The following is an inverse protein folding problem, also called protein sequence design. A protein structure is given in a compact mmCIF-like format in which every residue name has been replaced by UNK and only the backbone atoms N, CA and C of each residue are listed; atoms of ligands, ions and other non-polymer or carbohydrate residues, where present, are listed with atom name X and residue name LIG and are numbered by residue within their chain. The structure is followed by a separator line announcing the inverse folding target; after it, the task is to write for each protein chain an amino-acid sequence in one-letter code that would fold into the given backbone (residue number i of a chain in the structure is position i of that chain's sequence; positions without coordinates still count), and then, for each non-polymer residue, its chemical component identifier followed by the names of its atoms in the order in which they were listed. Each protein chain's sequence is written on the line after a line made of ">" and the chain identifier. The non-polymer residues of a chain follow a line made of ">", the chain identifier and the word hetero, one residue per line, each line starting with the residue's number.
data_IF_369649097614
#
_entry.id   IF_369649097614
#
_cell.length_a   1.000
_cell.length_b   1.000
_cell.length_c   1.000
_cell.angle_alpha   90.00
_cell.angle_beta   90.00
_cell.angle_gamma   90.00
#
_symmetry.space_group_name_H-M   'P 1'
#
loop_
_entity.id
_entity.type
_entity.pdbx_description
1 polymer ?
#
# COMPACT_ATOMS: atom_id res chain seq x y z
N UNK A 1 4.60 7.79 -33.45
CA UNK A 1 4.73 7.80 -31.87
C UNK A 1 6.09 8.67 -32.08
N UNK A 2 5.82 9.89 -32.98
CA UNK A 2 6.74 10.63 -32.55
C UNK A 2 7.02 11.73 -31.71
N UNK A 3 5.69 11.73 -30.39
CA UNK A 3 5.03 13.13 -29.71
C UNK A 3 5.35 13.07 -28.57
N UNK A 4 6.08 11.30 -28.16
CA UNK A 4 6.56 11.43 -26.66
C UNK A 4 8.07 11.76 -26.47
N UNK A 5 8.52 13.23 -26.57
CA UNK A 5 9.76 13.80 -26.15
C UNK A 5 9.29 14.17 -24.64
N UNK A 6 10.74 14.33 -24.58
CA UNK A 6 10.98 14.75 -22.81
C UNK A 6 9.95 16.05 -22.02
N UNK A 7 9.65 16.74 -23.18
CA UNK A 7 8.70 17.40 -22.77
C UNK A 7 7.14 17.02 -22.51
N UNK A 8 7.01 16.32 -23.42
CA UNK A 8 5.93 15.43 -23.34
C UNK A 8 5.62 14.62 -21.28
N UNK A 9 6.81 14.36 -21.09
CA UNK A 9 6.97 14.01 -19.94
C UNK A 9 6.59 14.82 -18.68
N UNK A 10 7.16 16.33 -19.00
CA UNK A 10 7.01 16.90 -18.14
C UNK A 10 5.64 18.05 -17.99
N UNK A 11 5.15 17.92 -19.15
CA UNK A 11 3.92 18.85 -19.41
C UNK A 11 2.95 17.19 -18.87
N UNK A 12 2.53 16.40 -19.20
CA UNK A 12 2.38 15.16 -18.58
C UNK A 12 2.45 14.74 -16.88
N UNK A 13 3.42 15.19 -16.56
CA UNK A 13 3.75 15.01 -14.60
C UNK A 13 2.75 16.46 -13.98
N UNK A 14 2.96 17.45 -15.24
CA UNK A 14 1.62 18.84 -14.63
C UNK A 14 0.83 18.92 -15.34
N UNK A 15 -0.10 18.19 -16.09
CA UNK A 15 -1.03 17.97 -16.28
C UNK A 15 -2.00 16.52 -14.75
N UNK A 16 -0.85 15.95 -14.39
CA UNK A 16 -1.42 15.37 -13.23
C UNK A 16 -1.20 16.01 -11.90
N UNK A 17 -0.75 17.10 -11.95
CA UNK A 17 -0.64 17.59 -10.58
C UNK A 17 -1.80 18.63 -10.64
N UNK A 18 -1.91 19.29 -11.29
CA UNK A 18 -2.35 20.44 -11.56
C UNK A 18 -4.25 20.20 -12.21
N UNK A 19 -4.49 19.19 -13.39
CA UNK A 19 -5.55 19.06 -13.94
C UNK A 19 -6.40 17.95 -12.70
N UNK A 20 -5.65 16.86 -12.70
CA UNK A 20 -5.99 15.49 -11.96
C UNK A 20 -5.66 15.75 -10.56
N UNK A 21 -5.00 16.79 -9.69
CA UNK A 21 -5.09 17.27 -8.80
C UNK A 21 -4.56 16.12 -8.21
N UNK A 22 -3.07 15.23 -8.87
CA UNK A 22 -2.75 13.97 -7.85
C UNK A 22 -1.68 14.82 -7.16
N UNK A 23 -1.56 14.28 -5.51
CA UNK A 23 -0.41 14.13 -5.02
C UNK A 23 1.01 13.79 -5.55
N UNK A 24 2.42 14.13 -4.80
CA UNK A 24 3.12 14.17 -5.00
C UNK A 24 3.57 12.88 -5.42
N UNK A 25 3.31 12.17 -4.24
CA UNK A 25 4.05 10.21 -4.19
C UNK A 25 2.66 9.59 -5.82
N UNK A 26 1.77 9.98 -5.53
CA UNK A 26 0.85 10.00 -6.62
C UNK A 26 1.12 9.67 -7.98
N UNK A 27 1.46 10.98 -8.61
CA UNK A 27 2.01 11.31 -9.64
C UNK A 27 3.12 10.44 -9.49
N UNK A 28 4.59 10.98 -9.12
CA UNK A 28 5.50 9.46 -9.05
C UNK A 28 5.10 8.48 -9.18
N UNK A 29 4.52 7.58 -8.53
CA UNK A 29 3.57 6.29 -9.21
C UNK A 29 3.26 6.43 -10.89
N UNK A 30 1.95 7.26 -11.15
CA UNK A 30 1.88 7.54 -13.05
C UNK A 30 3.23 7.34 -13.36
N UNK A 31 4.13 7.92 -13.19
CA UNK A 31 5.11 8.61 -13.97
C UNK A 31 6.24 7.14 -14.01
N UNK A 32 6.15 6.34 -13.16
CA UNK A 32 7.03 5.16 -12.69
C UNK A 32 6.23 4.15 -13.80
N UNK A 33 4.85 4.05 -13.75
CA UNK A 33 4.02 3.22 -14.87
C UNK A 33 4.06 3.36 -16.14
N UNK A 34 4.21 4.68 -16.47
CA UNK A 34 4.48 5.58 -17.44
C UNK A 34 6.24 5.12 -18.33
N UNK A 35 7.13 5.53 -17.62
CA UNK A 35 8.40 4.86 -17.53
C UNK A 35 8.08 3.59 -18.12
N UNK A 36 7.32 2.67 -17.23
CA UNK A 36 7.40 1.07 -17.98
C UNK A 36 7.38 0.71 -18.53
N UNK A 37 5.58 1.54 -19.23
CA UNK A 37 5.25 1.72 -20.56
C UNK A 37 6.30 1.68 -22.04
N UNK A 38 7.17 2.92 -21.64
CA UNK A 38 7.88 3.62 -22.39
C UNK A 38 9.56 2.72 -22.48
N UNK A 39 9.83 1.73 -21.31
CA UNK A 39 10.76 0.91 -21.76
C UNK A 39 10.19 -0.50 -22.25
N UNK A 40 8.73 -0.66 -22.62
CA UNK A 40 8.40 -1.96 -22.67
C UNK A 40 8.71 -1.53 -24.53
N UNK A 41 7.86 -0.73 -24.74
CA UNK A 41 8.02 0.09 -26.17
C UNK A 41 9.47 0.08 -27.03
N UNK A 42 10.44 0.18 -26.01
CA UNK A 42 11.81 0.46 -26.70
C UNK A 42 12.11 -0.99 -26.56
N UNK A 43 11.48 -1.97 -25.81
CA UNK A 43 12.65 -3.10 -25.64
C UNK A 43 11.82 -3.67 -26.82
N UNK A 44 10.86 -3.27 -27.92
CA UNK A 44 9.98 -3.50 -28.94
C UNK A 44 10.28 -3.28 -29.86
N UNK A 45 11.25 -2.32 -30.19
CA UNK A 45 11.98 -1.85 -31.43
C UNK A 45 10.91 -0.46 -31.39
N UNK A 46 9.45 -0.54 -31.32
CA UNK A 46 8.69 0.93 -31.23
C UNK A 46 9.33 2.25 -30.89
N UNK A 47 10.14 2.11 -30.15
CA UNK A 47 10.74 3.89 -30.08
C UNK A 47 11.92 3.53 -29.80
N UNK A 48 12.93 4.33 -30.64
CA UNK A 48 14.50 3.98 -30.61
C UNK A 48 14.77 4.97 -29.91
N UNK A 49 14.56 6.13 -29.33
CA UNK A 49 15.24 7.45 -28.39
C UNK A 49 14.32 7.23 -27.06
N UNK A 50 14.55 7.13 -25.68
CA UNK A 50 14.22 7.32 -24.40
C UNK A 50 13.92 8.45 -24.07
N UNK A 51 12.60 9.40 -23.96
CA UNK A 51 12.14 10.86 -23.69
C UNK A 51 12.57 10.52 -22.36
N UNK A 52 12.34 9.40 -20.85
CA UNK A 52 12.57 9.18 -19.89
C UNK A 52 14.22 9.17 -19.30
N UNK A 53 15.34 9.50 -20.44
CA UNK A 53 16.85 9.33 -20.18
C UNK A 53 17.16 10.04 -19.18
N UNK A 54 16.88 11.66 -19.17
CA UNK A 54 17.21 11.92 -18.28
C UNK A 54 16.38 13.09 -17.48
N UNK A 55 15.15 12.17 -17.29
CA UNK A 55 13.76 12.43 -15.80
C UNK A 55 13.88 11.60 -15.36
N UNK A 56 13.98 12.04 -13.82
CA UNK A 56 14.12 11.50 -12.35
C UNK A 56 12.90 11.46 -11.53
N UNK A 57 12.18 10.15 -11.20
CA UNK A 57 11.10 10.52 -10.50
C UNK A 57 11.53 9.71 -9.14
N UNK A 58 11.37 10.97 -8.59
CA UNK A 58 11.30 10.59 -7.03
C UNK A 58 9.92 10.70 -6.11
N UNK A 59 10.05 9.60 -4.97
CA UNK A 59 9.20 9.26 -4.14
C UNK A 59 9.56 10.47 -2.72
N UNK A 60 8.63 11.40 -2.13
CA UNK A 60 8.68 11.71 -1.21
C UNK A 60 8.52 10.85 0.38
N UNK A 61 9.67 10.44 1.15
CA UNK A 61 8.97 9.63 2.26
C UNK A 61 8.16 10.46 3.28
N UNK A 62 6.97 9.32 3.22
CA UNK A 62 6.32 9.97 4.62
C UNK A 62 5.99 8.83 5.27
N UNK A 63 6.50 9.84 6.62
CA UNK A 63 6.18 9.39 7.92
C UNK A 63 4.75 9.01 8.10
N UNK A 64 4.30 7.64 8.39
CA UNK A 64 3.17 7.28 8.53
C UNK A 64 2.57 7.08 9.83
N UNK A 65 3.88 7.33 10.98
CA UNK A 65 3.91 7.36 11.98
C UNK A 65 3.37 5.52 12.58
N UNK A 66 3.15 5.55 14.17
CA UNK A 66 2.82 4.39 14.56
C UNK A 66 2.30 4.31 15.55
N UNK A 67 1.26 3.63 16.55
CA UNK A 67 0.96 3.61 18.08
C UNK A 67 1.95 2.96 18.95
N UNK A 68 2.18 4.06 19.74
CA UNK A 68 2.91 3.65 21.14
C UNK A 68 1.81 2.26 22.36
N UNK A 69 2.55 1.94 23.38
CA UNK A 69 1.85 0.76 23.67
C UNK A 69 0.85 1.61 24.68
N UNK A 70 0.98 2.67 25.35
CA UNK A 70 0.00 3.53 25.77
C UNK A 70 -0.96 3.70 24.71
N UNK A 71 -0.76 4.22 23.65
CA UNK A 71 -1.65 4.54 23.14
C UNK A 71 -2.61 3.17 22.37
N UNK A 72 -2.37 2.01 22.70
CA UNK A 72 -2.77 0.51 22.21
C UNK A 72 -3.50 0.62 23.31
N UNK A 73 -3.29 0.68 24.79
CA UNK A 73 -3.67 0.59 26.09
C UNK A 73 -5.02 1.70 25.95
N UNK A 74 -4.83 2.72 25.57
CA UNK A 74 -6.28 3.72 25.55
C UNK A 74 -6.96 3.02 24.50
N UNK A 75 -6.72 2.92 23.57
CA UNK A 75 -7.71 2.27 22.54
C UNK A 75 -8.35 0.95 23.23
N UNK A 76 -7.63 0.29 24.09
CA UNK A 76 -8.30 -1.10 23.98
C UNK A 76 -8.95 -1.02 25.48
N UNK A 77 -9.15 -0.15 26.15
CA UNK A 77 -10.32 0.80 27.39
C UNK A 77 -11.03 1.36 27.00
N UNK A 78 -11.14 2.11 26.16
CA UNK A 78 -11.69 2.89 25.78
C UNK A 78 -13.40 2.48 25.52
N UNK A 79 -13.98 2.88 25.96
CA UNK A 79 -15.71 2.34 25.97
C UNK A 79 -16.27 3.16 24.71
N UNK A 80 -16.66 2.11 23.89
CA UNK A 80 -17.38 2.56 22.80
C UNK A 80 -18.75 2.45 22.63
N UNK A 81 -19.69 3.21 21.69
CA UNK A 81 -21.03 3.89 22.09
C UNK A 81 -22.11 3.02 21.47
N UNK A 82 -21.40 1.68 21.16
CA UNK A 82 -22.19 0.88 20.04
C UNK A 82 -21.10 -0.60 19.93
N UNK A 83 -22.15 -1.61 20.18
CA UNK A 83 -21.27 -2.50 20.37
C UNK A 83 -20.65 -3.42 18.80
N UNK A 84 -21.50 -2.38 17.86
CA UNK A 84 -20.34 -2.72 16.20
C UNK A 84 -18.65 -1.96 16.27
N UNK A 85 -18.84 -0.89 17.04
CA UNK A 85 -17.53 -0.26 17.44
C UNK A 85 -16.90 -1.03 18.28
N UNK A 86 -17.35 -1.73 19.47
CA UNK A 86 -16.41 -2.69 20.23
C UNK A 86 -15.75 -3.85 19.56
N UNK A 87 -16.58 -4.58 18.73
CA UNK A 87 -16.23 -5.46 17.70
C UNK A 87 -15.44 -5.04 16.87
N UNK A 88 -15.53 -3.33 16.28
CA UNK A 88 -13.90 -2.93 15.37
C UNK A 88 -12.83 -2.77 16.11
N UNK A 89 -12.98 -2.14 16.91
CA UNK A 89 -12.06 -1.85 18.40
C UNK A 89 -11.03 -3.56 18.33
N UNK A 90 -12.15 -4.36 19.29
CA UNK A 90 -11.52 -5.19 19.00
C UNK A 90 -10.59 -6.24 18.09
N UNK A 91 -11.33 -6.20 17.04
CA UNK A 91 -10.83 -6.82 16.10
C UNK A 91 -9.53 -6.10 15.59
N UNK A 92 -9.03 -4.82 15.58
CA UNK A 92 -8.10 -4.00 15.16
C UNK A 92 -7.38 -4.12 16.66
N UNK A 93 -7.29 -4.07 17.74
CA UNK A 93 -6.47 -4.50 18.71
C UNK A 93 -5.70 -6.29 18.99
N UNK A 94 -6.43 -7.09 18.15
CA UNK A 94 -6.07 -8.37 17.93
C UNK A 94 -5.25 -8.02 16.46
N UNK A 95 -5.01 -7.24 15.73
CA UNK A 95 -4.48 -7.24 14.65
C UNK A 95 -3.40 -6.30 14.91
N UNK A 96 -3.21 -5.28 16.20
CA UNK A 96 -1.99 -4.73 16.80
C UNK A 96 -1.11 -5.97 17.40
N UNK A 97 -1.71 -6.91 18.06
CA UNK A 97 -0.99 -7.82 19.10
C UNK A 97 -0.58 -9.03 17.94
N UNK A 98 -1.19 -9.53 16.78
CA UNK A 98 -0.83 -10.99 16.10
C UNK A 98 -0.09 -10.41 14.70
N UNK A 99 -0.27 -9.15 14.34
CA UNK A 99 0.48 -8.47 13.12
C UNK A 99 0.00 -9.05 12.16
N UNK A 100 -1.75 -9.53 11.98
CA UNK A 100 -2.07 -9.94 11.01
C UNK A 100 -2.98 -9.15 9.74
N UNK A 101 -2.62 -8.94 9.20
CA UNK A 101 -3.16 -7.67 7.54
C UNK A 101 -4.57 -8.07 8.08
N UNK A 102 -5.25 -7.18 7.33
CA UNK A 102 -6.96 -7.11 7.56
C UNK A 102 -7.62 -8.42 6.48
N UNK A 103 -7.02 -8.81 5.72
CA UNK A 103 -7.11 -9.92 4.72
C UNK A 103 -7.71 -11.13 5.37
N UNK A 104 -6.16 -11.20 5.99
CA UNK A 104 -5.85 -12.30 6.84
C UNK A 104 -7.19 -12.71 8.15
N UNK A 105 -6.91 -11.24 8.74
CA UNK A 105 -7.85 -11.62 9.97
C UNK A 105 -9.32 -11.79 9.84
N UNK A 106 -10.38 -11.29 8.58
CA UNK A 106 -11.50 -11.52 7.70
C UNK A 106 -11.56 -13.04 7.17
N UNK A 107 -10.27 -13.66 6.73
CA UNK A 107 -10.28 -15.05 6.52
C UNK A 107 -10.00 -16.48 7.78
N UNK A 108 -10.41 -15.61 9.28
CA UNK A 108 -10.08 -16.21 9.78
C UNK A 108 -11.01 -17.15 10.55
N UNK A 109 -10.40 -18.34 10.71
CA UNK A 109 -12.03 -19.71 11.33
C UNK A 109 -11.34 -19.97 12.73
N UNK A 110 -11.49 -20.75 13.39
CA UNK A 110 -11.24 -21.60 14.36
C UNK A 110 -10.49 -22.62 14.31
N UNK A 111 -10.72 -22.96 12.79
CA UNK A 111 -9.92 -24.26 12.05
C UNK A 111 -8.08 -23.56 12.16
N UNK A 112 -8.06 -21.96 12.60
CA UNK A 112 -6.74 -21.90 11.84
C UNK A 112 -5.90 -21.67 13.47
N UNK A 113 -6.96 -21.65 14.54
CA UNK A 113 -6.01 -21.74 16.31
C UNK A 113 -5.64 -23.41 16.48
N UNK A 114 -5.01 -23.62 16.68
CA UNK A 114 -4.40 -24.87 16.50
C UNK A 114 -3.47 -24.93 17.99
N UNK A 115 -2.94 -25.72 18.61
CA UNK A 115 -2.59 -26.31 19.50
C UNK A 115 -0.91 -26.62 18.71
N UNK A 116 0.24 -26.03 19.17
CA UNK A 116 1.83 -26.22 19.01
C UNK A 116 2.34 -27.20 19.62
N UNK A 117 3.67 -27.20 18.86
CA UNK A 117 4.95 -28.15 20.07
C UNK A 117 5.08 -27.73 21.08
N UNK A 118 4.31 -26.78 22.08
CA UNK A 118 4.79 -25.83 23.11
C UNK A 118 3.62 -25.86 23.64
N UNK A 119 2.35 -26.73 23.26
CA UNK A 119 0.86 -26.77 23.80
C UNK A 119 -0.13 -25.63 23.65
N UNK A 120 0.76 -24.41 23.56
CA UNK A 120 0.05 -23.16 23.55
C UNK A 120 -0.72 -22.96 22.06
N UNK A 121 -1.84 -21.92 22.48
CA UNK A 121 -2.63 -22.26 20.48
C UNK A 121 -1.62 -20.86 19.76
N UNK A 122 -1.69 -21.49 18.75
CA UNK A 122 -1.22 -20.86 17.35
C UNK A 122 -1.73 -20.80 16.25
N UNK A 123 -2.12 -19.15 15.73
CA UNK A 123 -2.71 -18.58 14.57
C UNK A 123 -2.31 -19.19 13.55
N UNK A 124 -2.64 -20.55 12.58
CA UNK A 124 -2.03 -21.35 11.46
C UNK A 124 -2.72 -20.85 10.13
N UNK A 125 -2.30 -19.99 9.56
CA UNK A 125 -2.61 -19.44 8.42
C UNK A 125 -2.31 -19.33 7.23
N UNK A 126 -2.27 -20.04 6.06
CA UNK A 126 -1.81 -19.52 5.00
C UNK A 126 -2.05 -17.85 4.39
N UNK A 127 -0.68 -17.13 4.89
CA UNK A 127 -1.08 -15.59 4.24
C UNK A 127 -1.48 -15.43 2.77
N UNK A 128 -2.56 -14.72 2.32
CA UNK A 128 -3.42 -14.44 1.02
C UNK A 128 -2.44 -12.71 0.85
N UNK A 129 -1.63 -12.78 0.38
CA UNK A 129 -0.50 -11.89 -0.13
C UNK A 129 -1.79 -11.38 -0.79
N UNK A 130 -1.74 -9.75 -1.33
CA UNK A 130 -3.07 -9.36 -2.07
C UNK A 130 -3.34 -9.99 -3.71
N UNK A 131 -4.65 -10.32 -4.11
CA UNK A 131 -4.55 -10.87 -5.62
C UNK A 131 -3.33 -9.98 -6.81
#
# INVERSE_FOLDING_TARGET
>A
IKEITPMFITDFELYLRTACKCGYNTTAKFMQFFKRIIIIARNNGILVNDPFANYKIRLEKVDRGYLTEDEITIILKKKMVSERLEHVRDLFIFACFTGLAYIDVAGLTQDNIRKSFDGNLWIMTKRQKTN
#
